data_IF_864842615049
#
_entry.id   IF_864842615049
#
_cell.length_a   1.000
_cell.length_b   1.000
_cell.length_c   1.000
_cell.angle_alpha   90.00
_cell.angle_beta   90.00
_cell.angle_gamma   90.00
#
_symmetry.space_group_name_H-M   'P 1'
#
loop_
_entity.id
_entity.type
_entity.pdbx_description
1 polymer ?
#
# COMPACT_ATOMS: atom_id res chain seq x y z
N UNK A 1 -19.45 -4.41 -19.80
CA UNK A 1 -18.84 -4.96 -18.60
C UNK A 1 -19.90 -4.80 -17.57
N UNK A 2 -19.65 -6.09 -16.92
CA UNK A 2 -20.32 -5.74 -15.30
C UNK A 2 -19.79 -4.88 -14.44
N UNK A 3 -20.68 -4.79 -13.37
CA UNK A 3 -20.29 -4.53 -11.79
C UNK A 3 -19.26 -4.70 -10.72
N UNK A 4 -19.81 -6.37 -10.78
CA UNK A 4 -18.98 -7.62 -10.62
C UNK A 4 -17.62 -7.98 -11.70
N UNK A 5 -17.36 -7.61 -13.17
CA UNK A 5 -16.43 -7.69 -13.45
C UNK A 5 -15.53 -6.26 -13.37
N UNK A 6 -15.82 -4.76 -13.15
CA UNK A 6 -15.08 -3.68 -12.50
C UNK A 6 -14.51 -3.86 -11.01
N UNK A 7 -15.37 -4.16 -10.30
CA UNK A 7 -14.42 -4.52 -8.96
C UNK A 7 -13.48 -5.26 -8.79
N UNK A 8 -13.89 -7.07 -9.55
CA UNK A 8 -12.57 -7.90 -9.48
C UNK A 8 -11.37 -6.46 -10.41
N UNK A 9 -11.79 -6.01 -11.39
CA UNK A 9 -10.74 -5.57 -12.02
C UNK A 9 -9.36 -4.40 -11.03
N UNK A 10 -10.51 -4.14 -10.60
CA UNK A 10 -9.86 -3.02 -9.69
C UNK A 10 -9.25 -3.48 -8.60
N UNK A 11 -9.58 -4.80 -7.72
CA UNK A 11 -8.86 -5.56 -6.45
C UNK A 11 -7.40 -6.05 -7.03
N UNK A 12 -7.61 -6.54 -8.77
CA UNK A 12 -6.40 -7.21 -9.13
C UNK A 12 -5.88 -6.06 -9.56
N UNK A 13 -6.42 -4.56 -9.60
CA UNK A 13 -5.15 -3.24 -9.90
C UNK A 13 -4.31 -2.65 -8.50
N UNK A 14 -5.10 -3.27 -7.56
CA UNK A 14 -4.56 -2.87 -6.27
C UNK A 14 -3.68 -4.20 -5.98
N UNK A 15 -3.81 -5.12 -6.00
CA UNK A 15 -2.62 -6.44 -5.69
C UNK A 15 -1.49 -6.45 -6.29
N UNK A 16 -1.74 -6.04 -7.71
CA UNK A 16 -0.71 -5.56 -8.40
C UNK A 16 0.51 -4.63 -8.25
N UNK A 17 -0.01 -3.64 -7.43
CA UNK A 17 0.90 -2.91 -6.76
C UNK A 17 1.48 -3.30 -5.37
N UNK A 18 1.11 -4.44 -4.64
CA UNK A 18 2.12 -4.72 -3.81
C UNK A 18 3.45 -5.64 -4.08
N UNK A 19 4.54 -5.28 -3.80
CA UNK A 19 5.77 -6.35 -3.79
C UNK A 19 5.87 -7.61 -3.04
N UNK A 20 6.53 -8.29 -3.37
CA UNK A 20 7.18 -9.61 -3.16
C UNK A 20 7.75 -9.21 -1.30
N UNK A 21 7.57 -9.98 -0.29
CA UNK A 21 7.53 -9.08 1.35
C UNK A 21 7.05 -8.63 1.53
N UNK A 22 5.83 -7.88 0.52
CA UNK A 22 4.99 -6.83 1.20
C UNK A 22 5.50 -5.57 1.51
N UNK A 23 6.47 -4.91 0.88
CA UNK A 23 7.32 -3.65 1.25
C UNK A 23 8.24 -4.14 2.62
N UNK A 24 7.96 -4.76 3.44
CA UNK A 24 9.06 -5.16 4.56
C UNK A 24 10.39 -5.56 3.47
N UNK A 25 11.58 -4.91 4.66
CA UNK A 25 13.13 -4.82 4.60
C UNK A 25 13.99 -5.30 5.92
N UNK A 26 14.76 -6.27 5.77
CA UNK A 26 15.40 -6.77 6.50
C UNK A 26 16.82 -6.13 6.59
N UNK A 27 17.04 -4.90 8.03
CA UNK A 27 18.37 -4.50 8.03
C UNK A 27 19.07 -4.79 9.67
N UNK A 28 19.71 -5.60 9.42
CA UNK A 28 20.58 -6.21 10.27
C UNK A 28 21.22 -5.52 10.76
N UNK A 29 21.79 -4.40 10.33
CA UNK A 29 23.09 -3.20 11.01
C UNK A 29 22.74 -2.29 11.33
N UNK A 30 21.32 -2.39 11.54
CA UNK A 30 20.51 -0.69 11.59
C UNK A 30 20.68 -0.12 12.58
N UNK A 31 21.43 -0.33 13.89
CA UNK A 31 22.43 0.10 14.73
C UNK A 31 23.29 0.99 14.30
N UNK A 32 23.68 1.13 13.00
CA UNK A 32 24.51 2.23 12.63
C UNK A 32 23.85 3.57 11.99
N UNK A 33 22.68 3.61 12.03
CA UNK A 33 21.52 4.75 11.61
C UNK A 33 20.81 4.86 12.64
N UNK A 34 20.42 5.87 12.17
CA UNK A 34 19.24 6.91 12.99
C UNK A 34 18.01 6.33 12.23
N UNK A 35 17.39 4.99 13.17
CA UNK A 35 16.13 4.70 12.85
C UNK A 35 15.39 4.18 14.10
N UNK A 36 13.95 4.32 13.70
CA UNK A 36 12.91 3.55 14.43
C UNK A 36 13.29 2.18 15.22
N UNK A 37 13.33 1.65 16.23
CA UNK A 37 12.85 0.37 16.74
C UNK A 37 12.57 -0.48 16.04
N UNK A 38 13.24 -1.54 15.16
CA UNK A 38 12.76 -2.73 14.64
C UNK A 38 11.24 -3.07 14.69
N UNK A 39 10.55 -4.00 13.73
CA UNK A 39 9.69 -5.01 14.14
C UNK A 39 10.32 -6.43 14.09
N UNK A 40 9.96 -7.17 14.60
CA UNK A 40 9.86 -8.42 14.94
C UNK A 40 8.38 -9.51 14.18
N UNK A 41 8.68 -10.11 13.48
CA UNK A 41 7.82 -10.82 12.59
C UNK A 41 7.59 -12.38 13.18
N UNK A 42 7.01 -13.24 13.58
CA UNK A 42 6.91 -14.55 13.48
C UNK A 42 6.03 -15.55 12.41
N UNK A 43 6.91 -15.82 11.31
CA UNK A 43 6.14 -16.63 10.40
C UNK A 43 6.61 -17.99 9.94
N UNK A 44 5.74 -18.93 10.01
CA UNK A 44 6.10 -20.50 10.03
C UNK A 44 6.74 -21.08 11.31
N UNK A 45 6.43 -20.00 12.38
CA UNK A 45 7.49 -20.77 13.65
C UNK A 45 8.46 -20.21 13.81
N UNK A 46 9.24 -19.66 12.75
CA UNK A 46 10.71 -18.89 12.97
C UNK A 46 10.36 -17.82 13.81
N UNK A 47 11.23 -16.56 14.19
CA UNK A 47 11.02 -15.51 14.57
C UNK A 47 12.06 -14.79 13.25
N UNK A 48 12.09 -13.62 12.61
CA UNK A 48 12.63 -12.78 11.72
C UNK A 48 12.53 -11.43 12.34
N UNK A 49 13.48 -11.06 13.23
CA UNK A 49 13.65 -9.41 13.82
C UNK A 49 14.29 -8.56 12.69
N UNK A 50 14.66 -7.17 13.03
CA UNK A 50 15.48 -6.49 12.27
C UNK A 50 14.33 -5.76 11.16
N UNK A 51 12.98 -5.84 11.43
CA UNK A 51 12.57 -5.47 10.31
C UNK A 51 11.80 -4.28 10.15
N UNK A 52 11.87 -3.70 8.75
CA UNK A 52 11.04 -2.15 8.77
C UNK A 52 10.16 -2.35 7.37
N UNK A 53 9.18 -1.49 7.53
CA UNK A 53 7.81 -1.54 6.41
C UNK A 53 8.21 -0.16 5.61
N UNK A 54 8.22 -0.13 4.55
CA UNK A 54 8.24 1.10 3.56
C UNK A 54 6.88 2.06 3.52
N UNK A 55 6.76 2.57 3.80
CA UNK A 55 5.55 3.66 3.94
C UNK A 55 5.36 3.68 2.59
N UNK A 56 5.34 3.51 1.71
CA UNK A 56 4.44 3.80 0.36
C UNK A 56 3.85 2.66 0.10
N UNK A 57 4.39 1.49 0.45
CA UNK A 57 3.41 -0.11 0.49
C UNK A 57 2.22 -0.17 1.50
N UNK A 58 2.89 0.42 2.69
CA UNK A 58 2.15 0.22 3.73
C UNK A 58 0.98 0.99 3.84
N UNK A 59 0.85 2.82 2.80
CA UNK A 59 -0.10 3.48 2.74
C UNK A 59 -1.00 2.99 1.50
N UNK A 60 -0.47 1.58 0.60
CA UNK A 60 -1.38 1.36 -0.51
C UNK A 60 -1.97 0.51 -0.10
N UNK A 61 -1.40 -0.78 0.99
CA UNK A 61 -2.27 -1.46 1.96
C UNK A 61 -3.42 -1.03 2.66
N UNK A 62 -3.01 0.22 3.25
CA UNK A 62 -4.40 0.55 4.12
C UNK A 62 -5.19 1.64 3.51
N UNK A 63 -5.46 1.86 2.10
CA UNK A 63 -5.86 2.70 1.12
C UNK A 63 -6.54 1.56 0.33
N UNK A 64 -6.30 0.45 0.23
CA UNK A 64 -6.91 -0.78 -0.22
C UNK A 64 -7.87 -1.37 1.25
N UNK A 65 -7.17 -1.40 1.82
CA UNK A 65 -8.74 -1.90 3.23
C UNK A 65 -9.72 -1.24 3.44
N UNK A 66 -9.15 0.27 2.99
CA UNK A 66 -10.44 1.48 3.05
C UNK A 66 -11.60 1.31 1.64
N UNK A 67 -11.31 0.64 0.55
CA UNK A 67 -11.73 0.71 -0.58
C UNK A 67 -12.60 -1.26 -0.08
N UNK A 68 -11.77 -2.00 0.05
CA UNK A 68 -12.28 -3.60 0.44
C UNK A 68 -13.07 -3.70 1.61
N UNK A 69 -13.26 -2.27 2.29
CA UNK A 69 -14.73 -2.45 3.23
C UNK A 69 -15.16 -1.14 2.49
N UNK A 70 -15.34 -0.67 1.97
CA UNK A 70 -16.84 -0.14 1.13
C UNK A 70 -17.35 -0.82 0.51
N UNK A 71 -16.80 -1.60 -0.15
CA UNK A 71 -17.11 -2.45 -1.40
C UNK A 71 -18.44 -3.79 -0.52
N UNK A 72 -17.46 -3.83 0.68
CA UNK A 72 -18.17 -4.97 1.52
C UNK A 72 -19.42 -4.40 1.88
N UNK A 73 -19.78 -3.35 2.63
CA UNK A 73 -20.16 -2.35 3.08
C UNK A 73 -21.53 -2.09 2.20
N UNK A 74 -21.31 -1.94 0.88
CA UNK A 74 -22.13 -1.61 -0.38
C UNK A 74 -22.82 -3.25 -0.41
N UNK A 75 -22.43 -4.24 -0.28
CA UNK A 75 -23.19 -5.48 -0.69
C UNK A 75 -23.54 -6.30 0.79
N UNK A 76 -23.62 -5.65 1.99
CA UNK A 76 -23.98 -5.95 2.95
C UNK A 76 -23.44 -7.05 3.71
N UNK A 77 -22.28 -7.31 3.57
CA UNK A 77 -21.29 -8.12 3.62
C UNK A 77 -20.94 -8.09 4.98
N UNK A 78 -20.52 -8.61 6.04
CA UNK A 78 -20.38 -8.81 7.30
C UNK A 78 -18.51 -8.33 7.39
N UNK A 79 -18.01 -8.11 7.66
CA UNK A 79 -16.48 -7.14 8.09
C UNK A 79 -15.76 -8.55 8.57
N UNK A 80 -14.73 -8.68 8.26
CA UNK A 80 -13.89 -9.96 9.01
C UNK A 80 -13.32 -9.37 10.01
N UNK A 81 -12.36 -10.02 10.82
CA UNK A 81 -12.09 -8.86 12.47
C UNK A 81 -10.69 -8.35 11.75
N UNK A 82 -10.17 -8.76 10.79
CA UNK A 82 -8.93 -8.16 10.16
C UNK A 82 -9.30 -6.30 10.04
N UNK A 83 -10.27 -6.22 9.31
CA UNK A 83 -11.59 -5.14 9.03
C UNK A 83 -12.09 -4.24 10.24
N UNK A 84 -11.84 -4.61 11.32
CA UNK A 84 -12.18 -3.77 12.20
C UNK A 84 -12.23 -2.28 12.29
N UNK A 85 -13.13 -1.79 12.73
CA UNK A 85 -13.61 -0.14 12.36
C UNK A 85 -11.89 0.32 13.33
N UNK A 86 -11.78 0.08 14.59
CA UNK A 86 -10.48 0.51 14.95
C UNK A 86 -9.08 0.63 13.52
N UNK A 87 -9.18 -0.47 13.26
CA UNK A 87 -8.30 -0.79 11.70
C UNK A 87 -8.42 0.65 10.46
N UNK A 88 -9.29 0.14 10.13
CA UNK A 88 -9.88 1.40 9.06
C UNK A 88 -9.63 2.73 9.95
N UNK A 89 -10.02 3.34 10.59
CA UNK A 89 -9.67 4.57 11.21
C UNK A 89 -8.11 4.85 11.19
N UNK A 90 -7.34 4.43 11.79
CA UNK A 90 -6.23 4.51 11.67
C UNK A 90 -5.36 4.61 10.57
N UNK A 91 -6.22 3.66 9.45
CA UNK A 91 -5.65 3.80 7.89
C UNK A 91 -6.14 4.95 7.52
N UNK A 92 -7.45 5.53 7.65
CA UNK A 92 -7.70 6.82 7.00
C UNK A 92 -6.70 8.06 7.21
N UNK A 93 -6.39 7.72 9.37
CA UNK A 93 -5.95 8.84 9.53
C UNK A 93 -4.15 8.67 9.17
N UNK A 94 -3.92 7.70 8.86
CA UNK A 94 -2.66 7.94 8.28
C UNK A 94 -1.89 7.81 6.41
N UNK A 95 -2.86 7.83 5.87
CA UNK A 95 -3.28 8.46 4.26
C UNK A 95 -3.28 9.58 4.54
N UNK A 96 -4.00 10.68 5.63
CA UNK A 96 -4.14 12.06 5.63
C UNK A 96 -2.98 12.35 5.95
N UNK A 97 -2.24 11.79 6.77
CA UNK A 97 -0.95 12.28 7.26
C UNK A 97 0.01 12.30 6.05
N UNK A 98 -0.03 11.06 5.50
CA UNK A 98 1.07 11.00 4.15
C UNK A 98 0.75 12.14 3.35
N UNK A 99 -0.51 12.19 2.47
CA UNK A 99 -0.99 13.25 1.45
C UNK A 99 -0.76 14.68 2.63
N UNK A 100 -0.76 14.91 3.72
CA UNK A 100 0.25 16.27 4.19
C UNK A 100 1.73 16.59 4.22
N UNK A 101 2.54 14.83 3.97
CA UNK A 101 3.73 15.19 3.94
C UNK A 101 4.18 15.08 2.46
N UNK A 102 3.83 14.73 1.43
CA UNK A 102 3.77 14.61 0.37
C UNK A 102 3.57 15.82 -0.51
N UNK A 103 2.20 16.40 -0.33
CA UNK A 103 1.90 17.93 -0.71
C UNK A 103 1.43 17.98 -2.24
N UNK A 104 1.21 16.87 -2.48
CA UNK A 104 0.84 17.60 -4.40
C UNK A 104 0.31 18.75 -4.49
N UNK A 105 1.39 19.53 -5.25
CA UNK A 105 1.16 21.26 -5.45
C UNK A 105 0.71 21.01 -7.31
N UNK A 106 0.35 20.46 -7.96
CA UNK A 106 -0.17 20.64 -8.90
C UNK A 106 -1.54 21.67 -9.34
N UNK A 107 -1.90 22.59 -9.86
CA UNK A 107 -2.51 23.15 -10.05
C UNK A 107 -4.05 22.50 -10.57
N UNK A 108 -4.98 21.80 -10.39
CA UNK A 108 -6.38 21.62 -10.99
C UNK A 108 -6.91 22.46 -11.43
N UNK A 109 -7.43 22.58 -12.89
CA UNK A 109 -8.33 23.43 -14.28
C UNK A 109 -9.39 22.47 -14.49
N UNK A 110 -10.19 22.66 -15.45
CA UNK A 110 -11.71 22.32 -16.04
C UNK A 110 -10.81 20.86 -16.60
N UNK A 111 -11.55 19.49 -16.87
CA UNK A 111 -11.14 18.43 -17.02
C UNK A 111 -11.52 18.39 -18.46
N UNK A 112 -10.35 17.56 -19.40
CA UNK A 112 -10.42 17.61 -20.98
C UNK A 112 -12.23 17.24 -21.07
N UNK A 113 -12.66 18.49 -22.01
CA UNK A 113 -14.00 18.79 -22.65
C UNK A 113 -15.04 19.30 -21.88
N UNK A 114 -14.20 19.88 -20.54
CA UNK A 114 -15.49 20.74 -19.56
C UNK A 114 -14.96 22.22 -19.91
N UNK A 115 -15.91 22.88 -19.93
CA UNK A 115 -16.21 24.24 -19.57
C UNK A 115 -15.23 25.01 -19.14
N UNK A 116 -15.66 24.53 -17.43
CA UNK A 116 -14.82 25.09 -16.36
C UNK A 116 -15.87 25.31 -15.59
N UNK A 117 -17.24 24.29 -15.90
CA UNK A 117 -18.59 25.03 -15.13
C UNK A 117 -19.06 23.89 -14.26
N UNK A 118 -18.09 22.95 -14.15
CA UNK A 118 -17.98 21.56 -13.17
C UNK A 118 -16.68 21.79 -11.94
N UNK A 119 -16.96 21.04 -11.19
CA UNK A 119 -15.94 20.72 -10.76
C UNK A 119 -14.77 20.03 -11.16
N UNK A 120 -13.77 20.04 -10.65
CA UNK A 120 -12.48 18.89 -11.17
C UNK A 120 -12.19 17.93 -10.75
N UNK A 121 -12.04 16.73 -11.57
CA UNK A 121 -11.79 15.71 -10.94
C UNK A 121 -10.19 15.62 -11.14
N UNK A 122 -9.10 16.64 -11.33
CA UNK A 122 -7.81 16.26 -11.54
C UNK A 122 -7.60 15.58 -12.50
N UNK A 123 -8.27 15.35 -14.06
CA UNK A 123 -7.40 14.95 -15.34
C UNK A 123 -6.53 15.68 -15.99
N UNK A 124 -5.78 15.57 -16.90
CA UNK A 124 -5.17 16.08 -17.54
C UNK A 124 -3.98 17.17 -16.84
N UNK A 125 -3.85 17.02 -16.07
CA UNK A 125 -3.18 17.68 -14.93
C UNK A 125 -1.40 17.08 -14.81
N UNK A 126 -0.34 18.25 -14.49
CA UNK A 126 1.12 17.31 -14.56
C UNK A 126 1.65 17.38 -13.33
N UNK A 127 1.74 16.38 -12.94
CA UNK A 127 2.46 15.60 -11.04
C UNK A 127 3.71 15.85 -11.33
N UNK A 128 4.31 15.69 -10.26
CA UNK A 128 5.69 14.97 -10.32
C UNK A 128 5.82 13.88 -9.29
N UNK A 129 5.92 12.83 -9.83
CA UNK A 129 6.14 11.71 -9.47
C UNK A 129 7.35 11.22 -9.12
N UNK A 130 7.36 10.09 -7.74
CA UNK A 130 8.30 9.05 -7.66
C UNK A 130 8.30 8.17 -8.63
N UNK A 131 9.54 7.87 -9.31
CA UNK A 131 9.48 6.64 -10.16
C UNK A 131 9.40 5.19 -9.30
N UNK A 132 7.75 5.09 -9.74
CA UNK A 132 7.38 3.54 -9.21
C UNK A 132 7.87 2.71 -9.48
N UNK A 133 8.07 1.96 -10.53
CA UNK A 133 8.53 0.99 -10.97
C UNK A 133 10.58 0.69 -10.36
N UNK A 134 11.40 1.93 -10.53
CA UNK A 134 12.27 1.91 -9.68
C UNK A 134 12.17 1.51 -8.08
N UNK A 135 11.26 2.17 -7.71
CA UNK A 135 10.90 1.93 -6.27
C UNK A 135 10.85 0.82 -5.81
N UNK A 136 9.50 0.24 -6.47
CA UNK A 136 8.64 -1.76 -6.59
C UNK A 136 9.71 -2.54 -7.19
N UNK A 137 11.20 -1.93 -7.86
CA UNK A 137 11.55 -3.15 -7.96
C UNK A 137 12.70 -2.67 -6.71
N UNK A 138 13.43 -2.14 -6.58
CA UNK A 138 14.21 -2.20 -4.97
C UNK A 138 13.88 -3.05 -3.97
N UNK A 139 12.21 -2.85 -3.58
CA UNK A 139 11.62 -3.65 -2.79
C UNK A 139 11.42 -4.85 -3.14
N UNK A 140 11.29 -5.14 -4.30
CA UNK A 140 11.64 -6.79 -4.49
C UNK A 140 12.55 -7.33 -4.32
N UNK A 141 13.67 -6.68 -4.87
CA UNK A 141 15.08 -7.30 -4.42
C UNK A 141 15.23 -7.40 -3.40
N UNK A 142 15.45 -6.59 -2.58
CA UNK A 142 15.35 -6.26 -0.79
C UNK A 142 14.87 -7.70 -0.29
N UNK A 143 13.45 -7.92 -0.75
CA UNK A 143 12.46 -8.63 -0.12
C UNK A 143 13.11 -10.29 -0.40
N UNK A 144 13.35 -10.57 -1.93
CA UNK A 144 14.19 -11.62 -1.93
C UNK A 144 15.19 -12.64 -0.96
N UNK A 145 16.24 -12.15 -0.15
CA UNK A 145 16.75 -12.80 0.75
C UNK A 145 15.81 -13.67 1.88
N UNK A 146 14.85 -12.52 2.42
CA UNK A 146 13.39 -12.86 3.19
C UNK A 146 13.08 -14.56 2.35
N UNK A 147 12.40 -13.97 1.41
CA UNK A 147 11.48 -14.92 0.18
C UNK A 147 12.22 -16.30 0.14
N UNK A 148 13.46 -16.36 0.35
CA UNK A 148 14.54 -17.41 0.13
C UNK A 148 14.79 -18.10 1.49
N UNK A 149 15.10 -17.40 2.67
CA UNK A 149 14.81 -17.70 3.95
C UNK A 149 13.94 -18.51 4.04
N UNK A 150 12.89 -17.80 3.93
CA UNK A 150 11.20 -18.45 4.19
C UNK A 150 10.81 -19.77 3.57
N UNK A 151 11.59 -19.85 1.61
CA UNK A 151 11.50 -21.34 1.47
C UNK A 151 11.99 -22.32 1.81
N UNK A 152 13.32 -21.95 2.18
CA UNK A 152 14.48 -22.46 3.29
C UNK A 152 13.97 -23.03 4.19
N UNK A 153 13.42 -22.51 5.07
CA UNK A 153 12.79 -22.68 5.68
C UNK A 153 11.42 -23.64 6.00
N UNK A 154 10.94 -23.70 4.86
CA UNK A 154 9.49 -24.27 4.54
C UNK A 154 8.05 -23.57 5.19
N UNK A 155 8.31 -21.90 4.74
CA UNK A 155 7.41 -21.24 5.27
C UNK A 155 6.34 -20.62 4.43
N UNK A 156 6.95 -20.43 3.28
CA UNK A 156 6.03 -19.93 1.94
C UNK A 156 6.48 -21.49 1.09
N UNK A 157 5.38 -21.65 0.29
CA UNK A 157 5.53 -22.92 -0.88
C UNK A 157 6.59 -22.56 -1.93
#
# INVERSE_FOLDING_TARGET
MSLENQEEMVEQSWLSLMPVGLGFLKIDDHDQYVLPRPLARVEGGVQVDNMYGMAAFHQLHCLNLILRSYMRYQHGVAQPETLQERHIFHCFDYIRVALMCYGDTALEGADPGDEGLHGTEGWGVTHVCIDWDALFDMAVDRARPLDDLGRELGIFP
#
